data_IF_126460806779
#
_entry.id   IF_126460806779
#
_cell.length_a   1.000
_cell.length_b   1.000
_cell.length_c   1.000
_cell.angle_alpha   90.00
_cell.angle_beta   90.00
_cell.angle_gamma   90.00
#
_symmetry.space_group_name_H-M   'P 1'
#
loop_
_entity.id
_entity.type
_entity.pdbx_description
1 polymer ?
#
# COMPACT_ATOMS: atom_id res chain seq x y z
N UNK A 1 10.50 -8.18 9.84
CA UNK A 1 9.15 -7.18 10.64
C UNK A 1 8.32 -7.92 10.14
N UNK A 2 7.64 -8.62 11.16
CA UNK A 2 6.12 -9.51 11.18
C UNK A 2 5.01 -8.71 10.70
N UNK A 3 3.73 -9.06 10.08
CA UNK A 3 2.69 -8.31 9.45
C UNK A 3 2.39 -7.46 10.77
N UNK A 4 2.38 -8.19 11.59
CA UNK A 4 1.58 -7.45 13.06
C UNK A 4 2.35 -6.33 13.11
N UNK A 5 3.64 -6.47 13.01
CA UNK A 5 4.10 -4.79 13.60
C UNK A 5 3.96 -3.77 12.17
N UNK A 6 3.89 -4.19 11.27
CA UNK A 6 4.07 -3.55 9.78
C UNK A 6 2.67 -2.45 9.76
N UNK A 7 1.41 -3.65 10.31
CA UNK A 7 0.03 -3.00 10.37
C UNK A 7 -0.37 -2.04 11.57
N UNK A 8 0.64 -2.53 12.35
CA UNK A 8 0.69 -1.53 13.42
C UNK A 8 0.96 -0.17 13.27
N UNK A 9 2.39 0.00 12.86
CA UNK A 9 3.00 0.96 12.21
C UNK A 9 2.07 1.51 11.12
N UNK A 10 1.42 0.95 10.42
CA UNK A 10 0.71 2.00 9.11
C UNK A 10 -0.38 2.77 9.67
N UNK A 11 -1.05 1.49 11.02
CA UNK A 11 -2.20 2.18 11.31
C UNK A 11 -2.05 3.69 12.43
N UNK A 12 -0.93 3.54 12.86
CA UNK A 12 -0.07 4.87 13.78
C UNK A 12 -0.20 5.73 12.90
N UNK A 13 0.39 5.56 11.30
CA UNK A 13 1.21 6.66 10.62
C UNK A 13 0.03 7.36 9.99
N UNK A 14 -1.84 6.62 10.13
CA UNK A 14 -2.82 6.60 9.24
C UNK A 14 -3.36 7.46 10.62
N UNK A 15 -3.32 7.28 12.17
CA UNK A 15 -3.91 7.66 12.63
C UNK A 15 -3.89 9.16 13.06
N UNK A 16 -2.51 9.48 12.78
CA UNK A 16 -1.34 10.64 13.11
C UNK A 16 -2.03 12.05 12.06
N UNK A 17 -2.11 10.95 10.32
CA UNK A 17 -2.31 11.61 9.29
C UNK A 17 -4.06 12.15 9.38
N UNK A 18 -4.69 11.35 9.58
CA UNK A 18 -5.91 12.03 10.36
C UNK A 18 -6.51 13.27 11.09
N UNK A 19 -5.56 12.81 12.16
CA UNK A 19 -5.47 13.87 13.25
C UNK A 19 -4.38 15.18 13.22
N UNK A 20 -3.96 15.03 12.30
CA UNK A 20 -2.63 16.28 11.59
C UNK A 20 -3.14 16.91 10.33
N UNK A 21 -3.53 16.08 9.62
CA UNK A 21 -3.92 16.82 7.95
C UNK A 21 -5.16 17.07 7.76
N UNK A 22 -6.11 17.07 8.84
CA UNK A 22 -7.59 17.34 9.02
C UNK A 22 -8.32 17.91 7.42
N UNK A 23 -7.92 18.88 6.87
CA UNK A 23 -7.99 20.01 6.11
C UNK A 23 -7.98 19.01 4.43
N UNK A 24 -7.01 18.36 4.52
CA UNK A 24 -6.97 17.51 3.41
C UNK A 24 -8.39 16.59 3.41
N UNK A 25 -8.72 16.06 4.23
CA UNK A 25 -9.91 15.13 3.98
C UNK A 25 -11.58 15.77 4.18
N UNK A 26 -11.44 16.80 4.70
CA UNK A 26 -12.39 18.02 5.04
C UNK A 26 -12.78 18.73 3.27
N UNK A 27 -11.46 18.92 2.99
CA UNK A 27 -11.63 19.62 1.63
C UNK A 27 -11.61 18.72 0.38
N UNK A 28 -11.86 17.00 0.65
CA UNK A 28 -11.76 15.92 -0.31
C UNK A 28 -10.74 16.15 -1.10
N UNK A 29 -9.78 16.30 -0.63
CA UNK A 29 -7.85 16.36 -1.36
C UNK A 29 -8.33 15.32 -2.35
N UNK A 30 -6.94 15.32 -2.91
CA UNK A 30 -6.28 14.27 -3.94
C UNK A 30 -5.89 12.73 -3.09
N UNK A 31 -6.19 11.67 -3.82
CA UNK A 31 -5.58 10.38 -3.01
C UNK A 31 -3.86 10.38 -3.15
N UNK A 32 -2.76 11.14 -3.93
CA UNK A 32 -1.62 11.62 -4.20
C UNK A 32 -1.52 13.06 -2.49
N UNK A 33 -2.41 14.10 -2.57
CA UNK A 33 -1.80 14.34 -1.71
C UNK A 33 -1.65 14.09 0.04
N UNK A 34 -2.70 12.78 -0.16
CA UNK A 34 -3.02 12.08 1.18
C UNK A 34 -1.87 11.86 1.84
N UNK A 35 -1.50 10.67 0.53
CA UNK A 35 -0.33 9.72 0.54
C UNK A 35 0.49 10.08 0.61
N UNK A 36 1.37 11.49 -0.21
CA UNK A 36 2.25 12.02 0.22
C UNK A 36 2.72 11.94 1.63
N UNK A 37 1.46 13.29 2.81
CA UNK A 37 1.50 13.40 3.86
C UNK A 37 1.43 12.15 4.77
N UNK A 38 0.84 10.54 4.38
CA UNK A 38 0.84 9.31 5.00
C UNK A 38 2.17 8.85 4.99
N UNK A 39 2.76 8.78 3.99
CA UNK A 39 4.43 8.54 3.71
C UNK A 39 5.42 9.36 4.50
N UNK A 40 5.16 10.77 4.83
CA UNK A 40 5.70 11.41 6.06
C UNK A 40 6.12 10.83 7.53
N UNK A 41 4.88 10.05 7.79
CA UNK A 41 4.87 9.52 8.74
C UNK A 41 4.77 8.04 8.90
N UNK A 42 4.63 7.54 7.83
CA UNK A 42 5.25 6.33 7.45
C UNK A 42 6.56 5.66 7.85
N UNK A 43 7.44 6.88 7.17
CA UNK A 43 9.26 6.96 7.17
C UNK A 43 9.40 7.04 8.42
N UNK A 44 8.72 8.31 10.01
CA UNK A 44 9.38 8.22 10.99
C UNK A 44 8.84 6.61 11.85
N UNK A 45 8.02 5.76 11.28
CA UNK A 45 7.57 4.24 11.95
C UNK A 45 8.79 3.31 11.41
N UNK A 46 9.49 3.69 10.01
CA UNK A 46 10.08 2.76 9.36
C UNK A 46 11.64 3.21 8.94
N UNK A 47 12.60 3.47 10.30
CA UNK A 47 13.67 4.63 10.38
C UNK A 47 14.70 3.68 9.28
N UNK A 48 14.68 2.28 9.38
CA UNK A 48 15.83 1.26 8.97
C UNK A 48 15.49 1.23 6.62
N UNK A 49 14.35 1.72 6.96
CA UNK A 49 13.73 1.31 5.54
C UNK A 49 13.64 2.48 4.71
N UNK A 50 13.72 2.77 3.68
CA UNK A 50 13.16 4.28 2.25
C UNK A 50 11.80 4.03 2.34
N UNK A 51 10.68 5.09 2.12
CA UNK A 51 9.79 5.50 1.75
C UNK A 51 9.55 5.94 1.15
N UNK A 52 8.96 5.44 -0.29
CA UNK A 52 8.58 6.38 -1.56
C UNK A 52 7.27 6.01 -2.06
N UNK A 53 6.88 7.64 -2.49
CA UNK A 53 5.21 7.76 -3.27
C UNK A 53 5.74 7.65 -4.71
N UNK A 54 4.76 6.72 -5.19
CA UNK A 54 5.04 6.28 -6.67
C UNK A 54 6.16 5.66 -6.88
N UNK A 55 6.77 4.71 -6.31
CA UNK A 55 8.68 4.40 -6.72
C UNK A 55 8.43 3.67 -7.96
N UNK A 56 9.21 3.84 -8.92
CA UNK A 56 8.48 3.28 -10.22
C UNK A 56 9.79 2.39 -10.87
N UNK A 57 10.49 2.30 -9.94
CA UNK A 57 11.93 1.27 -10.12
C UNK A 57 12.20 0.32 -9.34
N UNK A 58 12.77 -0.68 -9.78
CA UNK A 58 13.07 -2.20 -9.09
C UNK A 58 14.23 -1.61 -8.24
N UNK A 59 14.15 -2.34 -7.42
CA UNK A 59 15.29 -2.04 -6.32
C UNK A 59 16.70 -2.56 -6.36
N UNK A 60 17.94 -2.03 -6.40
CA UNK A 60 19.41 -2.45 -6.83
C UNK A 60 19.75 -2.93 -7.96
N UNK A 61 18.66 -3.12 -9.12
CA UNK A 61 18.66 -2.69 -10.61
C UNK A 61 18.43 -1.55 -11.09
N UNK A 62 17.68 -0.47 -10.91
CA UNK A 62 17.49 0.69 -11.64
C UNK A 62 16.51 0.77 -12.75
N UNK A 63 16.10 -1.14 -13.42
CA UNK A 63 14.80 -0.80 -14.15
C UNK A 63 13.27 -0.26 -14.30
N UNK A 64 12.47 -0.03 -14.75
CA UNK A 64 11.17 0.74 -14.58
C UNK A 64 10.28 -0.37 -14.40
N UNK A 65 9.61 -0.17 -12.98
CA UNK A 65 8.47 -1.26 -12.82
C UNK A 65 7.42 -2.05 -13.48
N UNK A 66 7.08 -2.77 -14.47
CA UNK A 66 6.28 -3.68 -15.02
C UNK A 66 5.41 -4.57 -14.00
N UNK A 67 4.50 -4.70 -13.89
CA UNK A 67 3.65 -5.55 -13.75
C UNK A 67 2.99 -6.43 -14.65
N UNK A 68 2.88 -7.54 -15.14
CA UNK A 68 1.77 -8.69 -16.06
C UNK A 68 0.89 -9.07 -15.43
N UNK A 69 -0.58 -8.30 -16.02
CA UNK A 69 -1.79 -9.05 -15.50
C UNK A 69 -2.59 -9.48 -15.99
N UNK A 70 -3.02 -11.33 -15.47
CA UNK A 70 -3.54 -12.34 -16.07
C UNK A 70 -3.21 -13.22 -17.80
N UNK A 71 -3.16 -14.28 -17.51
CA UNK A 71 -2.95 -15.06 -19.40
C UNK A 71 -4.26 -15.10 -19.71
N UNK A 72 -4.27 -14.39 -20.86
CA UNK A 72 -5.49 -14.68 -22.24
C UNK A 72 -6.11 -13.59 -21.83
N UNK A 73 -5.93 -12.00 -21.02
CA UNK A 73 -6.15 -10.76 -22.00
C UNK A 73 -4.81 -10.01 -21.89
N UNK A 74 -4.80 -9.92 -23.76
CA UNK A 74 -3.76 -9.62 -24.18
C UNK A 74 -2.75 -8.21 -23.35
N UNK A 75 -1.55 -8.87 -23.33
CA UNK A 75 -0.69 -8.25 -22.14
C UNK A 75 -0.44 -6.87 -22.56
N UNK A 76 -1.29 -6.39 -22.06
CA UNK A 76 -1.09 -4.93 -21.49
C UNK A 76 -0.19 -4.46 -20.24
N UNK A 77 1.37 -4.65 -20.32
CA UNK A 77 1.97 -3.88 -19.67
C UNK A 77 1.85 -2.85 -19.63
N UNK A 78 1.08 -2.50 -18.32
CA UNK A 78 0.93 -1.34 -17.75
C UNK A 78 2.06 -0.99 -16.44
N UNK A 79 2.74 0.46 -16.56
CA UNK A 79 3.07 1.04 -15.47
C UNK A 79 2.10 0.86 -14.42
N UNK A 80 2.20 -0.17 -13.71
CA UNK A 80 1.18 -0.20 -12.53
C UNK A 80 2.36 0.23 -11.13
N UNK A 81 2.22 1.69 -10.77
CA UNK A 81 3.19 2.02 -9.38
C UNK A 81 2.14 2.18 -8.43
N UNK A 82 3.03 1.41 -7.15
CA UNK A 82 2.29 1.57 -5.88
C UNK A 82 2.63 3.15 -5.26
N UNK A 83 1.04 3.27 -4.78
CA UNK A 83 0.87 4.80 -4.69
C UNK A 83 2.05 4.97 -2.94
N UNK A 84 2.46 4.02 -2.27
CA UNK A 84 3.11 4.14 -1.49
C UNK A 84 4.21 2.65 -1.33
N UNK A 85 5.61 2.65 -1.38
CA UNK A 85 6.42 1.72 -0.65
C UNK A 85 6.95 1.88 0.59
N UNK A 86 7.27 0.82 1.10
CA UNK A 86 8.43 0.57 2.19
C UNK A 86 9.44 -0.72 2.05
N UNK A 87 10.58 -0.03 1.78
CA UNK A 87 11.37 -1.12 0.72
C UNK A 87 13.04 -0.30 1.59
N UNK A 88 14.18 -1.15 0.43
CA UNK A 88 15.53 -0.81 0.23
C UNK A 88 15.21 0.01 -1.43
N UNK A 89 16.24 1.15 -1.23
CA UNK A 89 16.26 1.13 -2.76
C UNK A 89 17.31 0.25 -3.71
N UNK A 90 18.54 0.19 -3.03
CA UNK A 90 19.35 -0.11 -3.38
C UNK A 90 20.04 -1.84 -3.50
N UNK A 91 18.86 -2.37 -2.39
CA UNK A 91 18.90 -3.96 -2.43
C UNK A 91 17.56 -4.79 -3.26
N UNK A 92 17.81 -6.11 -3.38
CA UNK A 92 17.27 -6.62 -4.10
C UNK A 92 16.66 -7.94 -3.34
N UNK A 93 15.11 -8.49 -3.72
CA UNK A 93 14.55 -9.50 -2.73
C UNK A 93 13.89 -8.86 -1.57
N UNK A 94 12.88 -10.02 -1.03
CA UNK A 94 12.06 -9.73 -0.59
C UNK A 94 12.35 -9.08 1.03
N UNK A 95 13.45 -9.74 1.61
CA UNK A 95 14.10 -9.08 2.68
C UNK A 95 14.18 -7.14 2.29
N UNK A 96 14.27 -6.78 0.81
CA UNK A 96 14.57 -5.41 0.52
C UNK A 96 13.36 -4.94 0.52
N UNK A 97 12.08 -5.04 0.28
CA UNK A 97 10.77 -4.84 -0.15
C UNK A 97 9.78 -5.66 0.68
N UNK A 98 9.63 -4.34 1.58
CA UNK A 98 8.93 -4.89 2.74
C UNK A 98 7.23 -4.45 2.66
N UNK A 99 6.68 -3.13 2.05
CA UNK A 99 5.34 -3.08 2.28
C UNK A 99 5.09 -2.37 0.59
N UNK A 100 4.09 -2.91 -0.19
CA UNK A 100 3.48 -1.75 -0.78
C UNK A 100 2.09 -1.43 -0.33
N UNK A 101 1.49 -0.46 -0.87
CA UNK A 101 0.29 0.31 -0.71
C UNK A 101 -0.27 0.69 -1.68
N UNK A 102 -1.52 0.50 -1.93
CA UNK A 102 -2.69 1.24 -3.07
C UNK A 102 -3.56 1.66 -2.15
N UNK A 103 -3.76 3.50 -2.27
CA UNK A 103 -4.74 4.19 -1.23
C UNK A 103 -6.22 4.61 -2.25
N UNK A 104 -7.26 4.58 -1.95
CA UNK A 104 -8.77 4.65 -2.21
C UNK A 104 -9.36 6.09 -1.28
N UNK A 105 -9.38 6.95 -2.07
CA UNK A 105 -10.54 7.86 -1.21
C UNK A 105 -11.51 7.45 -1.42
N UNK A 106 -12.74 7.87 -0.49
CA UNK A 106 -14.25 7.95 -0.34
C UNK A 106 -15.13 8.43 -1.34
N UNK A 107 -13.85 9.61 -1.35
CA UNK A 107 -14.71 10.72 -2.57
C UNK A 107 -14.53 10.07 -4.10
N UNK A 108 -13.44 9.60 -4.21
CA UNK A 108 -13.27 9.17 -5.87
C UNK A 108 -14.73 8.56 -6.34
N UNK A 109 -14.54 8.70 -7.47
CA UNK A 109 -15.20 7.89 -8.63
C UNK A 109 -15.32 6.41 -8.89
N UNK A 110 -16.31 5.79 -8.01
CA UNK A 110 -16.29 4.36 -8.27
C UNK A 110 -16.20 4.02 -6.89
N UNK A 111 -15.46 4.72 -5.82
CA UNK A 111 -16.23 4.58 -4.26
C UNK A 111 -15.50 2.91 -3.61
N UNK A 112 -16.33 2.45 -2.75
CA UNK A 112 -15.99 1.12 -2.21
C UNK A 112 -15.63 0.07 -2.70
N UNK A 113 -16.42 -0.28 -3.94
CA UNK A 113 -16.67 -1.11 -5.20
C UNK A 113 -14.63 -1.86 -5.85
N UNK A 114 -14.00 -0.50 -5.68
CA UNK A 114 -12.54 -0.77 -6.31
C UNK A 114 -11.35 -1.32 -5.27
N UNK A 115 -11.57 -1.80 -4.47
CA UNK A 115 -11.21 -2.28 -3.42
C UNK A 115 -10.90 -3.44 -4.01
N UNK A 116 -10.90 -4.22 -4.36
CA UNK A 116 -10.80 -5.71 -5.23
C UNK A 116 -10.32 -5.63 -6.20
N UNK A 117 -10.23 -4.20 -7.02
CA UNK A 117 -9.48 -4.09 -8.40
C UNK A 117 -8.24 -3.63 -7.73
N UNK A 118 -8.32 -2.63 -6.49
CA UNK A 118 -6.64 -2.46 -5.85
C UNK A 118 -5.93 -3.28 -4.88
N UNK A 119 -6.73 -4.45 -4.54
CA UNK A 119 -6.28 -5.77 -3.77
C UNK A 119 -5.44 -6.31 -4.98
N UNK A 120 -6.08 -6.95 -6.36
CA UNK A 120 -5.57 -7.48 -7.47
C UNK A 120 -4.46 -6.59 -7.67
N UNK A 121 -3.86 -5.26 -7.93
CA UNK A 121 -2.92 -4.52 -8.09
C UNK A 121 -1.87 -4.75 -6.65
N UNK A 122 -2.09 -4.89 -5.75
CA UNK A 122 -1.25 -4.99 -4.57
C UNK A 122 -0.65 -6.82 -4.99
N UNK A 123 -1.68 -7.23 -4.73
CA UNK A 123 -1.25 -9.10 -5.39
C UNK A 123 -0.17 -9.13 -6.59
N UNK A 124 -0.56 -8.30 -7.76
CA UNK A 124 0.36 -8.33 -8.78
C UNK A 124 1.65 -7.90 -8.73
N UNK A 125 1.71 -6.70 -7.54
CA UNK A 125 3.10 -6.00 -7.34
C UNK A 125 3.67 -6.65 -6.54
N UNK A 126 3.53 -7.25 -5.30
CA UNK A 126 3.75 -8.37 -4.53
C UNK A 126 4.41 -9.90 -5.25
N UNK A 127 3.45 -10.23 -5.93
CA UNK A 127 4.04 -11.63 -6.47
C UNK A 127 5.15 -11.05 -7.18
N UNK A 128 5.26 -10.10 -8.47
CA UNK A 128 5.89 -9.53 -9.51
C UNK A 128 7.74 -9.04 -8.25
N UNK A 129 7.41 -8.28 -7.88
CA UNK A 129 8.59 -8.01 -7.38
C UNK A 129 9.20 -8.16 -5.74
N UNK A 130 8.56 -8.98 -5.09
CA UNK A 130 8.62 -9.77 -3.65
C UNK A 130 7.90 -8.94 -2.52
N UNK A 131 7.23 -7.81 -2.57
CA UNK A 131 6.84 -7.18 -1.29
C UNK A 131 6.39 -8.22 -0.47
N UNK A 132 6.83 -8.24 0.54
CA UNK A 132 6.36 -9.60 1.65
C UNK A 132 5.14 -9.39 2.49
N UNK A 133 4.59 -7.79 2.35
CA UNK A 133 3.31 -7.48 2.88
C UNK A 133 2.66 -6.40 1.87
N UNK A 134 1.30 -6.54 1.85
CA UNK A 134 0.63 -5.53 0.48
C UNK A 134 -0.86 -5.05 1.26
N UNK A 135 -1.02 -4.06 1.14
CA UNK A 135 -2.15 -3.31 1.78
C UNK A 135 -3.10 -2.44 0.56
N UNK A 136 -4.31 -2.86 0.47
CA UNK A 136 -5.47 -1.78 -0.28
C UNK A 136 -6.42 -1.26 0.56
N UNK A 137 -6.07 0.25 0.71
CA UNK A 137 -6.67 1.10 1.79
C UNK A 137 -7.70 1.96 1.32
N UNK A 138 -8.53 2.03 2.36
CA UNK A 138 -9.85 3.11 1.84
C UNK A 138 -9.28 4.47 3.34
N UNK A 139 -8.60 5.70 2.73
CA UNK A 139 -8.66 6.77 2.85
C UNK A 139 -9.85 7.38 3.27
N UNK A 140 -10.51 6.83 4.97
CA UNK A 140 -11.04 7.09 5.65
C UNK A 140 -11.07 6.88 7.31
N UNK A 141 -12.09 7.87 8.51
CA UNK A 141 -11.38 7.44 9.61
C UNK A 141 -12.22 6.17 9.62
N UNK A 142 -13.26 5.72 9.03
CA UNK A 142 -13.68 4.09 9.50
C UNK A 142 -13.46 3.66 7.68
N UNK A 143 -12.32 3.73 6.88
CA UNK A 143 -12.53 2.88 5.75
C UNK A 143 -12.22 1.56 5.99
N UNK A 144 -12.00 1.23 5.20
CA UNK A 144 -11.52 -0.89 5.64
C UNK A 144 -10.17 -0.82 4.50
N UNK A 145 -9.50 -1.97 5.27
CA UNK A 145 -8.01 -2.08 4.81
C UNK A 145 -8.04 -3.63 4.21
N UNK A 146 -7.56 -3.65 3.53
CA UNK A 146 -7.05 -5.21 2.67
C UNK A 146 -5.95 -5.71 3.36
N UNK A 147 -5.44 -6.70 3.80
CA UNK A 147 -4.32 -6.98 4.28
C UNK A 147 -3.62 -8.44 3.37
N UNK A 148 -2.52 -8.28 3.11
CA UNK A 148 -1.74 -9.55 2.17
C UNK A 148 -0.57 -9.74 2.63
N UNK A 149 0.19 -10.99 2.69
CA UNK A 149 1.57 -11.35 3.39
C UNK A 149 1.93 -12.97 1.88
N UNK A 150 3.16 -12.30 1.62
CA UNK A 150 3.35 -13.63 1.34
C UNK A 150 3.78 -14.35 1.34
N UNK A 151 3.34 -15.64 1.39
CA UNK A 151 3.75 -17.62 1.23
C UNK A 151 4.21 -18.14 0.39
N UNK A 152 5.31 -18.65 0.43
CA UNK A 152 5.25 -19.41 -0.45
C UNK A 152 5.88 -18.78 -2.30
N UNK A 153 5.70 -17.31 -2.51
CA UNK A 153 5.97 -16.88 -3.63
C UNK A 153 4.55 -16.53 -4.36
N UNK A 154 3.27 -16.80 -3.42
CA UNK A 154 2.03 -16.22 -3.96
C UNK A 154 1.65 -14.98 -2.35
N UNK A 155 0.69 -14.22 -2.89
CA UNK A 155 0.54 -13.01 -2.19
C UNK A 155 -1.09 -14.23 -1.35
N UNK A 156 -1.53 -14.00 0.02
CA UNK A 156 -2.47 -14.73 0.84
C UNK A 156 -2.86 -13.72 1.71
N UNK A 157 -4.16 -13.67 1.65
CA UNK A 157 -5.27 -12.36 2.26
C UNK A 157 -5.20 -12.74 3.64
N UNK A 158 -5.08 -11.85 4.21
CA UNK A 158 -5.17 -12.03 5.77
C UNK A 158 -6.64 -11.50 6.59
N UNK A 159 -7.37 -12.65 7.02
CA UNK A 159 -8.84 -12.77 7.56
C UNK A 159 -9.03 -11.32 8.08
N UNK A 160 -10.31 -10.85 8.21
CA UNK A 160 -10.68 -9.86 9.16
C UNK A 160 -10.41 -9.97 10.65
N UNK A 161 -10.34 -10.54 11.21
CA UNK A 161 -10.08 -10.99 12.95
C UNK A 161 -8.44 -10.56 13.37
N UNK A 162 -7.84 -10.44 12.01
CA UNK A 162 -6.59 -10.29 12.49
C UNK A 162 -5.98 -8.54 11.32
N UNK A 163 -7.19 -7.87 11.33
CA UNK A 163 -6.86 -6.78 10.68
C UNK A 163 -7.49 -5.50 11.67
N UNK A 164 -6.08 -4.78 11.66
CA UNK A 164 -6.15 -3.72 12.31
C UNK A 164 -7.72 -2.73 12.26
N UNK A 165 -8.72 -2.19 12.78
CA UNK A 165 -9.45 -1.01 12.25
C UNK A 165 -8.84 0.28 12.05
N UNK A 166 -9.10 1.14 11.36
CA UNK A 166 -8.62 2.63 11.17
C UNK A 166 -9.37 3.67 12.31
N UNK A 167 -11.05 2.74 12.62
CA UNK A 167 -11.40 3.28 13.81
C UNK A 167 -12.49 2.61 14.55
N UNK A 168 -12.74 2.83 15.84
CA UNK A 168 -14.31 2.23 15.89
C UNK A 168 -15.43 3.11 15.95
N UNK A 169 -16.55 2.59 15.22
CA UNK A 169 -17.94 2.89 14.91
C UNK A 169 -18.24 3.68 16.49
N UNK A 170 -18.38 4.88 16.76
CA UNK A 170 -19.52 5.27 17.88
C UNK A 170 -20.67 5.56 17.05
#
# INVERSE_FOLDING_TARGET
MDLAEVQLKVQLALLRTFKEEHALFEYRASERSIVHQLALRVRDQFPNFDVDVEYNRESGQGDVKCVHTEPGKRLLKRRRLPDLVVHHREAIGTNSNLLCLEAKTAWSPGGITRLDGDSLKVQALMQTFGYRHGVALELHPYGESRWFTLQEGAPVEVREDDQIKIGTSE
#
